data_IF_682392389571
#
_entry.id   IF_682392389571
#
_cell.length_a   1.000
_cell.length_b   1.000
_cell.length_c   1.000
_cell.angle_alpha   90.00
_cell.angle_beta   90.00
_cell.angle_gamma   90.00
#
_symmetry.space_group_name_H-M   'P 1'
#
loop_
_entity.id
_entity.type
_entity.pdbx_description
1 polymer ?
#
# COMPACT_ATOMS: atom_id res chain seq x y z
N UNK A 1 4.70 18.92 -11.58
CA UNK A 1 3.82 18.41 -12.47
C UNK A 1 2.46 17.70 -11.68
N UNK A 2 1.32 18.34 -12.18
CA UNK A 2 -0.32 18.59 -11.03
C UNK A 2 -0.43 17.24 -11.11
N UNK A 3 -1.04 16.34 -10.73
CA UNK A 3 -1.28 14.53 -10.72
C UNK A 3 -2.98 15.05 -10.34
N UNK A 4 -3.34 14.62 -11.12
CA UNK A 4 -4.90 15.02 -11.15
C UNK A 4 -6.05 13.73 -10.66
N UNK A 5 -5.22 12.86 -11.39
CA UNK A 5 -6.23 11.66 -12.04
C UNK A 5 -6.08 10.47 -11.85
N UNK A 6 -6.88 9.09 -11.91
CA UNK A 6 -5.77 8.05 -12.20
C UNK A 6 -5.20 7.54 -13.08
N UNK A 7 -5.51 8.01 -14.19
CA UNK A 7 -4.25 7.65 -15.45
C UNK A 7 -3.33 8.56 -15.66
N UNK A 8 -3.31 9.52 -15.20
CA UNK A 8 -1.70 10.50 -14.67
C UNK A 8 -1.18 9.68 -13.35
N UNK A 9 -1.91 9.41 -12.79
CA UNK A 9 -0.77 8.69 -11.17
C UNK A 9 -0.54 7.35 -12.01
N UNK A 10 -0.97 6.11 -12.61
CA UNK A 10 -0.70 5.02 -12.86
C UNK A 10 0.50 5.12 -13.90
N UNK A 11 0.23 6.10 -14.86
CA UNK A 11 1.27 6.51 -15.86
C UNK A 11 2.79 7.18 -15.01
N UNK A 12 2.47 7.87 -14.18
CA UNK A 12 3.73 8.27 -13.43
C UNK A 12 4.42 7.51 -12.71
N UNK A 13 3.45 6.53 -11.78
CA UNK A 13 4.06 5.06 -11.40
C UNK A 13 4.77 4.34 -12.15
N UNK A 14 4.26 4.22 -13.43
CA UNK A 14 4.80 2.86 -14.46
C UNK A 14 6.00 3.58 -15.07
N UNK A 15 6.29 5.25 -14.78
CA UNK A 15 7.17 5.61 -15.25
C UNK A 15 8.61 5.26 -14.46
N UNK A 16 8.14 5.39 -13.42
CA UNK A 16 9.60 4.83 -12.76
C UNK A 16 10.43 3.79 -12.61
N UNK A 17 11.72 3.67 -12.18
CA UNK A 17 12.27 2.65 -11.88
C UNK A 17 11.93 1.84 -10.92
N UNK A 18 11.66 0.56 -10.70
CA UNK A 18 11.22 -0.54 -9.53
C UNK A 18 11.40 -0.04 -8.14
N UNK A 19 13.07 -0.19 -7.91
CA UNK A 19 13.35 0.54 -6.80
C UNK A 19 12.74 1.82 -6.16
N UNK A 20 12.48 2.84 -7.40
CA UNK A 20 11.62 3.91 -6.63
C UNK A 20 10.40 3.80 -6.55
N UNK A 21 9.66 2.77 -7.03
CA UNK A 21 8.03 2.71 -7.15
C UNK A 21 7.84 1.59 -6.02
N UNK A 22 8.83 1.30 -5.26
CA UNK A 22 8.65 0.12 -4.00
C UNK A 22 8.62 1.33 -3.31
N UNK A 23 9.88 2.27 -2.86
CA UNK A 23 9.61 3.25 -2.03
C UNK A 23 8.22 4.21 -2.00
N UNK A 24 7.68 4.56 -3.17
CA UNK A 24 6.72 5.28 -2.93
C UNK A 24 5.53 4.20 -2.66
N UNK A 25 5.18 2.94 -3.20
CA UNK A 25 4.61 2.43 -2.71
C UNK A 25 4.41 2.03 -0.81
N UNK A 26 5.63 2.34 -0.90
CA UNK A 26 5.47 2.34 0.99
C UNK A 26 5.18 3.45 1.51
N UNK A 27 5.60 4.90 1.33
CA UNK A 27 5.21 6.03 1.47
C UNK A 27 3.47 5.80 1.43
N UNK A 28 2.98 5.06 0.15
CA UNK A 28 1.07 5.47 0.59
C UNK A 28 1.19 4.77 1.38
N UNK A 29 1.36 3.27 1.78
CA UNK A 29 0.83 1.95 2.83
C UNK A 29 1.17 2.71 4.32
N UNK A 30 2.57 3.35 4.80
CA UNK A 30 2.44 4.32 5.35
C UNK A 30 1.41 5.08 5.74
N UNK A 31 0.69 5.94 5.43
CA UNK A 31 -0.05 6.94 5.52
C UNK A 31 -1.47 5.66 6.58
N UNK A 32 -1.71 4.33 6.00
CA UNK A 32 -2.79 3.67 6.57
C UNK A 32 -2.53 3.07 7.31
N UNK A 33 -0.99 2.49 7.44
CA UNK A 33 -0.72 1.38 8.41
C UNK A 33 -1.37 1.50 10.11
N UNK A 34 -1.52 2.43 10.59
CA UNK A 34 -2.07 2.57 11.89
C UNK A 34 -3.37 1.59 12.01
N UNK A 35 -4.00 1.33 10.80
CA UNK A 35 -5.44 0.52 10.50
C UNK A 35 -4.51 -0.92 10.78
N UNK A 36 -3.61 -1.23 11.10
CA UNK A 36 -3.39 -2.93 10.96
C UNK A 36 -2.42 -2.74 11.98
N UNK A 37 -1.90 -2.07 12.90
CA UNK A 37 -0.96 -2.15 13.88
C UNK A 37 0.15 -3.34 13.79
N UNK A 38 0.15 -4.26 13.02
CA UNK A 38 1.20 -5.58 12.50
C UNK A 38 2.53 -4.71 12.62
N UNK A 39 3.26 -5.47 13.76
CA UNK A 39 4.77 -5.30 14.01
C UNK A 39 5.55 -5.77 12.18
N UNK A 40 5.07 -6.85 11.65
CA UNK A 40 5.54 -7.58 10.52
C UNK A 40 5.33 -6.41 9.25
N UNK A 41 4.37 -6.23 8.96
CA UNK A 41 3.92 -4.94 8.06
C UNK A 41 4.88 -3.69 8.47
N UNK A 42 5.05 -2.88 9.37
CA UNK A 42 6.30 -2.33 9.94
C UNK A 42 7.03 -2.75 9.32
N UNK A 43 8.07 -3.89 9.70
CA UNK A 43 9.54 -4.36 9.19
C UNK A 43 9.31 -4.27 7.56
N UNK A 44 8.44 -4.26 6.99
CA UNK A 44 8.13 -4.81 5.40
C UNK A 44 8.42 -3.23 4.68
N UNK A 45 7.75 -2.26 5.58
CA UNK A 45 7.50 -1.08 5.20
C UNK A 45 8.88 -0.12 4.93
N UNK A 46 9.63 -0.50 6.01
CA UNK A 46 11.07 0.09 6.65
C UNK A 46 12.12 -0.74 5.95
N UNK A 47 11.83 -1.63 5.36
CA UNK A 47 12.54 -2.10 4.70
C UNK A 47 12.58 -1.58 2.58
N UNK A 48 11.36 -1.51 2.36
CA UNK A 48 10.80 -1.01 1.42
C UNK A 48 11.28 0.09 1.12
N UNK A 49 11.56 1.34 2.24
CA UNK A 49 11.76 2.43 1.77
C UNK A 49 13.14 2.85 1.51
N UNK A 50 14.48 1.92 1.94
CA UNK A 50 15.25 1.80 1.81
C UNK A 50 15.85 2.17 0.32
N UNK A 51 16.81 2.30 -0.15
CA UNK A 51 17.40 2.28 -1.83
C UNK A 51 18.07 1.45 -2.11
N UNK A 52 19.03 1.00 -0.83
CA UNK A 52 19.81 -0.05 -0.69
C UNK A 52 19.17 -1.29 0.19
N UNK A 53 18.44 -2.18 -0.36
CA UNK A 53 18.08 -2.98 0.12
C UNK A 53 17.99 -4.15 -0.67
N UNK A 54 18.82 -4.98 0.22
CA UNK A 54 19.21 -6.57 -0.77
C UNK A 54 18.09 -7.54 -0.86
N UNK A 55 17.97 -8.18 -2.09
CA UNK A 55 17.08 -9.55 -2.80
C UNK A 55 16.69 -10.41 -1.61
N UNK A 56 17.71 -10.43 -0.50
CA UNK A 56 17.79 -11.13 0.53
C UNK A 56 16.29 -10.35 1.78
N UNK A 57 16.97 -9.41 2.05
CA UNK A 57 16.35 -8.81 2.69
C UNK A 57 14.62 -8.43 2.60
N UNK A 58 14.80 -8.13 0.81
CA UNK A 58 13.42 -8.13 0.01
C UNK A 58 12.54 -9.79 0.03
N UNK A 59 12.99 -10.49 0.16
CA UNK A 59 12.14 -11.97 0.38
C UNK A 59 11.75 -11.99 1.84
N UNK A 60 12.57 -11.88 2.82
CA UNK A 60 12.51 -12.05 4.28
C UNK A 60 11.36 -10.73 4.08
N UNK A 61 11.10 -9.74 4.24
CA UNK A 61 9.80 -9.39 4.43
C UNK A 61 8.71 -9.17 3.41
N UNK A 62 9.01 -9.90 2.64
CA UNK A 62 8.06 -10.32 1.39
C UNK A 62 7.12 -11.69 2.19
N UNK A 63 7.80 -12.56 2.35
CA UNK A 63 7.89 -13.75 3.51
C UNK A 63 6.60 -13.34 4.70
N UNK A 64 7.26 -12.09 4.83
CA UNK A 64 6.46 -11.75 6.83
C UNK A 64 5.38 -10.97 6.24
N UNK A 65 5.56 -10.18 5.80
CA UNK A 65 4.22 -8.99 4.82
C UNK A 65 3.13 -10.47 4.33
N UNK A 66 3.28 -11.52 3.84
CA UNK A 66 2.38 -12.15 2.99
C UNK A 66 1.64 -13.34 4.24
N UNK A 67 2.25 -13.74 5.32
CA UNK A 67 1.87 -14.25 6.40
C UNK A 67 0.96 -13.52 7.00
N UNK A 68 0.96 -12.19 7.18
CA UNK A 68 0.08 -11.11 7.92
C UNK A 68 -0.87 -10.95 7.12
N UNK A 69 -0.37 -10.53 5.67
CA UNK A 69 -1.91 -10.57 4.95
C UNK A 69 -2.77 -12.57 5.03
N UNK A 70 -1.91 -13.33 5.11
CA UNK A 70 -2.76 -14.21 5.31
C UNK A 70 -3.90 -15.10 6.58
N UNK A 71 -3.03 -14.19 7.43
CA UNK A 71 -3.55 -13.91 9.07
C UNK A 71 -4.65 -13.06 8.90
N UNK A 72 -4.46 -11.96 8.47
CA UNK A 72 -5.42 -10.94 8.61
C UNK A 72 -6.92 -11.21 7.61
N UNK A 73 -6.77 -12.36 6.84
CA UNK A 73 -8.13 -12.49 6.06
C UNK A 73 -9.17 -12.59 6.79
N UNK A 74 -10.01 -11.60 6.61
CA UNK A 74 -11.23 -11.58 7.61
C UNK A 74 -12.53 -12.59 6.38
N UNK A 75 -13.31 -12.89 6.90
CA UNK A 75 -14.52 -13.25 6.01
C UNK A 75 -15.30 -11.81 5.49
N UNK A 76 -16.01 -11.54 4.35
CA UNK A 76 -16.37 -10.82 3.48
C UNK A 76 -18.01 -10.96 3.48
N UNK A 77 -18.80 -10.27 4.20
CA UNK A 77 -20.43 -10.80 4.72
C UNK A 77 -21.36 -9.91 5.07
N UNK A 78 -22.45 -10.19 5.52
CA UNK A 78 -23.57 -9.46 6.38
C UNK A 78 -23.01 -8.90 7.72
N UNK A 79 -22.11 -9.86 8.01
CA UNK A 79 -21.59 -9.19 9.35
C UNK A 79 -20.27 -9.07 9.25
N UNK A 80 -19.91 -8.14 8.51
CA UNK A 80 -18.50 -7.57 8.22
C UNK A 80 -18.03 -6.87 9.02
N UNK A 81 -17.00 -7.26 9.80
CA UNK A 81 -15.66 -6.38 10.74
C UNK A 81 -15.10 -5.51 9.87
N UNK A 82 -15.21 -4.04 9.64
CA UNK A 82 -14.84 -3.50 8.49
C UNK A 82 -13.19 -2.98 9.35
N UNK A 83 -12.94 -3.14 10.54
CA UNK A 83 -11.73 -3.04 11.40
C UNK A 83 -10.73 -3.26 10.68
N UNK A 84 -11.24 -4.88 10.69
CA UNK A 84 -10.63 -6.32 10.54
C UNK A 84 -10.10 -6.14 9.01
N UNK A 85 -11.11 -6.06 8.00
CA UNK A 85 -10.53 -5.80 6.75
C UNK A 85 -10.12 -4.66 6.39
N UNK A 86 -9.87 -3.48 7.05
CA UNK A 86 -8.96 -2.38 6.85
C UNK A 86 -7.87 -2.72 6.82
N UNK A 87 -7.51 -3.49 8.27
CA UNK A 87 -6.09 -4.23 8.57
C UNK A 87 -5.83 -5.13 7.15
N UNK A 88 -6.34 -6.29 6.91
CA UNK A 88 -6.38 -6.71 5.79
C UNK A 88 -5.68 -6.33 4.71
N UNK A 89 -6.19 -5.32 4.18
CA UNK A 89 -5.90 -4.16 2.99
C UNK A 89 -4.72 -3.56 3.38
N UNK A 90 -4.40 -3.68 4.71
CA UNK A 90 -2.56 -2.69 4.60
C UNK A 90 -1.78 -3.80 4.58
N UNK A 91 -2.19 -4.81 4.96
CA UNK A 91 -1.33 -6.20 4.47
C UNK A 91 -0.91 -6.66 3.48
N UNK A 92 -1.92 -6.42 2.40
CA UNK A 92 -2.20 -6.55 1.21
C UNK A 92 -1.05 -5.42 0.34
N UNK A 93 -1.27 -4.11 1.11
CA UNK A 93 -0.88 -2.92 0.45
C UNK A 93 0.61 -3.46 0.63
N UNK A 94 1.53 -3.32 1.81
CA UNK A 94 2.58 -3.98 2.33
C UNK A 94 3.11 -5.10 1.42
N UNK A 95 2.29 -6.04 1.19
CA UNK A 95 2.97 -7.31 0.58
C UNK A 95 3.22 -6.65 -0.84
N UNK A 96 2.59 -6.02 -1.16
CA UNK A 96 3.15 -5.60 -2.72
C UNK A 96 4.27 -4.48 -3.11
N UNK A 97 4.40 -3.63 -1.58
CA UNK A 97 5.63 -3.37 -1.99
C UNK A 97 6.95 -4.00 -1.73
N UNK A 98 6.83 -4.89 -1.30
CA UNK A 98 8.48 -5.82 -0.92
C UNK A 98 8.02 -7.29 -1.86
N UNK A 99 6.96 -7.12 -2.81
CA UNK A 99 7.05 -8.96 -3.81
C UNK A 99 8.01 -8.56 -4.92
N UNK A 100 8.61 -10.06 -5.02
CA UNK A 100 9.62 -9.58 -6.26
C UNK A 100 8.74 -9.41 -7.87
N UNK A 101 9.83 -8.72 -8.80
CA UNK A 101 8.93 -7.96 -9.64
C UNK A 101 9.08 -9.26 -10.59
N UNK A 102 7.72 -9.22 -11.45
CA UNK A 102 7.12 -9.78 -12.28
C UNK A 102 6.69 -8.64 -13.65
N UNK A 103 6.74 -9.29 -14.56
CA UNK A 103 7.15 -7.80 -16.18
C UNK A 103 5.45 -7.77 -16.22
N UNK A 104 5.42 -6.51 -15.98
CA UNK A 104 4.22 -5.78 -16.83
C UNK A 104 3.19 -5.35 -15.03
N UNK A 105 4.00 -6.02 -14.20
CA UNK A 105 3.30 -5.62 -12.86
C UNK A 105 3.68 -3.85 -12.39
N UNK A 106 2.50 -3.29 -11.63
CA UNK A 106 3.02 -2.03 -11.01
C UNK A 106 2.93 -1.88 -9.35
N UNK A 107 3.52 -2.59 -8.68
CA UNK A 107 3.81 -2.43 -7.67
C UNK A 107 3.43 -1.28 -6.45
N UNK A 108 3.97 0.08 -7.27
CA UNK A 108 3.31 1.21 -6.33
C UNK A 108 1.52 1.34 -6.73
N UNK A 109 1.37 1.20 -7.89
CA UNK A 109 -0.38 1.14 -8.09
C UNK A 109 -1.26 0.17 -7.31
N UNK A 110 -0.64 -1.11 -7.18
CA UNK A 110 -1.10 -2.19 -6.74
C UNK A 110 -1.38 -1.67 -5.11
N UNK A 111 0.12 -1.20 -4.23
CA UNK A 111 -0.18 -1.10 -3.10
C UNK A 111 -0.74 0.41 -2.84
N UNK A 112 -1.21 1.28 -4.11
CA UNK A 112 -1.92 2.60 -3.88
C UNK A 112 -3.90 2.01 -3.87
N UNK A 113 -3.82 1.24 -4.47
CA UNK A 113 -5.20 0.51 -4.52
C UNK A 113 -5.54 0.26 -3.49
N UNK A 114 -4.63 -1.25 -3.00
CA UNK A 114 -4.96 -1.56 -1.48
C UNK A 114 -5.29 -0.41 -0.37
N UNK A 115 -4.32 0.35 -0.35
CA UNK A 115 -4.87 1.22 1.28
C UNK A 115 -5.43 2.25 0.80
N UNK A 116 -6.12 2.19 -0.74
CA UNK A 116 -7.48 2.93 -0.67
C UNK A 116 -8.86 2.34 -0.28
N UNK A 117 -8.80 1.02 -0.95
CA UNK A 117 -9.77 0.18 0.27
C UNK A 117 -9.53 0.07 1.60
N UNK A 118 -8.12 0.04 1.95
CA UNK A 118 -8.39 0.41 3.55
C UNK A 118 -8.89 1.63 4.11
N UNK A 119 -8.83 2.35 3.80
CA UNK A 119 -9.61 3.75 3.86
C UNK A 119 -10.46 3.80 3.70
N UNK A 120 -11.14 3.50 2.65
CA UNK A 120 -12.82 3.04 2.59
C UNK A 120 -13.31 2.27 3.44
N UNK A 121 -12.69 1.44 3.98
CA UNK A 121 -13.19 0.24 4.53
C UNK A 121 -13.24 1.06 6.54
N UNK A 122 -12.09 1.77 6.57
CA UNK A 122 -11.97 2.53 7.58
C UNK A 122 -13.25 3.20 8.16
N UNK A 123 -13.46 3.99 6.77
CA UNK A 123 -14.94 5.27 6.79
C UNK A 123 -16.11 4.59 7.01
N UNK A 124 -16.43 3.32 6.22
CA UNK A 124 -17.44 2.43 6.48
C UNK A 124 -17.43 2.04 8.39
N UNK A 125 -16.14 1.69 8.41
CA UNK A 125 -16.25 1.18 9.99
C UNK A 125 -16.79 2.55 11.08
N UNK A 126 -16.39 3.71 10.65
CA UNK A 126 -17.00 4.85 11.32
C UNK A 126 -18.43 5.86 11.24
N UNK A 127 -18.86 4.94 10.18
CA UNK A 127 -20.52 5.24 9.66
C UNK A 127 -20.30 6.45 8.18
N UNK A 128 -19.44 7.23 7.98
CA UNK A 128 -19.28 8.02 7.15
C UNK A 128 -19.33 7.70 5.54
N UNK A 129 -19.28 6.67 5.13
CA UNK A 129 -19.85 6.08 3.82
C UNK A 129 -18.57 5.60 3.38
N UNK A 130 -18.33 5.97 2.17
CA UNK A 130 -17.25 4.88 1.26
C UNK A 130 -16.21 6.55 0.75
N UNK A 131 -16.96 7.82 1.34
CA UNK A 131 -16.13 8.81 0.79
C UNK A 131 -15.18 8.96 1.17
N UNK A 132 -14.11 9.03 0.72
CA UNK A 132 -12.39 9.50 1.24
C UNK A 132 -11.64 10.11 0.03
N UNK A 133 -10.67 10.84 0.58
CA UNK A 133 -9.57 11.40 -0.05
C UNK A 133 -8.03 11.00 -0.14
N UNK A 134 -8.52 9.60 0.02
CA UNK A 134 -7.05 9.27 -0.14
C UNK A 134 -5.81 8.92 -1.77
N UNK A 135 -6.91 9.00 -2.30
CA UNK A 135 -6.25 9.16 -4.07
C UNK A 135 -5.64 10.45 -3.74
N UNK A 136 -6.57 11.84 -3.42
CA UNK A 136 -5.98 12.53 -3.81
C UNK A 136 -4.36 12.82 -2.42
N UNK A 137 -4.49 12.15 -1.36
CA UNK A 137 -3.70 12.20 -0.56
C UNK A 137 -1.95 11.44 -1.26
N UNK A 138 -2.69 10.46 -2.33
CA UNK A 138 -1.85 10.01 -2.59
C UNK A 138 -0.71 10.41 -3.75
N UNK A 139 -1.67 10.98 -4.83
CA UNK A 139 -0.96 12.27 -5.71
C UNK A 139 -0.21 13.28 -5.53
N UNK A 140 -0.57 13.86 -4.30
CA UNK A 140 0.50 14.62 -3.21
C UNK A 140 1.34 14.31 -2.96
N UNK A 141 1.48 12.94 -2.66
CA UNK A 141 2.53 12.25 -1.97
C UNK A 141 3.59 11.76 -3.15
N UNK A 142 2.82 10.88 -4.25
CA UNK A 142 3.86 11.13 -5.36
C UNK A 142 4.41 12.51 -6.00
N UNK A 143 3.61 13.62 -6.21
CA UNK A 143 4.23 14.36 -6.61
C UNK A 143 5.79 15.13 -5.22
N UNK A 144 5.07 14.55 -4.18
CA UNK A 144 6.59 15.23 -3.37
C UNK A 144 7.29 14.30 -3.30
N UNK A 145 7.34 12.98 -3.63
CA UNK A 145 8.07 11.86 -4.09
C UNK A 145 9.20 12.41 -4.75
N UNK A 146 7.99 13.21 -6.09
CA UNK A 146 9.15 13.03 -7.46
C UNK A 146 10.35 14.27 -7.16
N UNK A 147 9.91 15.63 -6.35
CA UNK A 147 10.63 16.72 -5.82
C UNK A 147 11.74 16.47 -4.69
N UNK A 148 11.65 15.48 -4.67
CA UNK A 148 12.82 14.85 -3.35
C UNK A 148 14.16 14.46 -4.26
#
# INVERSE_FOLDING_TARGET
>A
MAISNDAEFKRTLASLAVPRQRQVAARFVQAVFPLSGDARIKTALDAAVRPDVSDGELAMAAQAANTARVESFTRCGRETDWRAQAGHFVAKAAAACVKSETQGENLAWEAAMQARLARTCETVAEGTGTDNREAEAQYRSLEAFLNS
#
